data_IF_474504475686
#
_entry.id   IF_474504475686
#
_cell.length_a   1.000
_cell.length_b   1.000
_cell.length_c   1.000
_cell.angle_alpha   90.00
_cell.angle_beta   90.00
_cell.angle_gamma   90.00
#
_symmetry.space_group_name_H-M   'P 1'
#
loop_
_entity.id
_entity.type
_entity.pdbx_description
1 polymer ?
#
# COMPACT_ATOMS: atom_id res chain seq x y z
N UNK A 1 4.65 -27.41 -18.04
CA UNK A 1 5.10 -26.35 -17.12
C UNK A 1 5.83 -26.48 -19.29
N UNK A 2 5.86 -25.06 -19.60
CA UNK A 2 6.17 -23.83 -20.64
C UNK A 2 7.62 -23.88 -20.28
N UNK A 3 8.31 -23.88 -20.87
CA UNK A 3 9.81 -23.45 -21.00
C UNK A 3 9.98 -21.63 -21.10
N UNK A 4 11.26 -20.86 -20.15
CA UNK A 4 11.49 -19.81 -20.35
C UNK A 4 11.39 -18.99 -22.58
N UNK A 5 11.66 -19.95 -23.12
CA UNK A 5 11.97 -20.17 -24.36
C UNK A 5 10.70 -20.04 -25.18
N UNK A 6 9.64 -21.44 -24.29
CA UNK A 6 8.06 -21.04 -24.99
C UNK A 6 7.56 -19.74 -24.36
N UNK A 7 7.83 -19.26 -23.37
CA UNK A 7 7.03 -18.84 -22.88
C UNK A 7 7.41 -17.35 -23.81
N UNK A 8 8.72 -16.46 -24.45
CA UNK A 8 8.93 -15.50 -24.82
C UNK A 8 8.45 -15.84 -26.37
N UNK A 9 8.71 -17.10 -26.83
CA UNK A 9 7.74 -16.83 -27.92
C UNK A 9 6.72 -16.61 -28.29
N UNK A 10 6.01 -17.49 -26.83
CA UNK A 10 3.92 -17.14 -27.09
C UNK A 10 4.11 -15.69 -26.78
N UNK A 11 5.13 -14.85 -25.79
CA UNK A 11 4.42 -13.22 -25.58
C UNK A 11 4.63 -12.93 -27.11
N UNK A 12 5.43 -13.14 -27.58
CA UNK A 12 5.66 -12.13 -29.26
C UNK A 12 4.70 -12.64 -30.09
N UNK A 13 4.30 -13.88 -30.22
CA UNK A 13 3.05 -14.47 -30.88
C UNK A 13 1.83 -13.50 -30.27
N UNK A 14 1.23 -13.84 -29.44
CA UNK A 14 -0.42 -13.11 -28.59
C UNK A 14 0.36 -11.88 -28.98
N UNK A 15 1.23 -10.89 -29.10
CA UNK A 15 0.72 -9.34 -29.46
C UNK A 15 0.33 -8.77 -30.98
N UNK A 16 0.41 -9.87 -31.59
CA UNK A 16 -0.26 -9.91 -33.07
C UNK A 16 -1.71 -9.93 -32.83
N UNK A 17 -2.41 -10.47 -31.98
CA UNK A 17 -4.08 -10.49 -31.61
C UNK A 17 -4.72 -8.89 -31.77
N UNK A 18 -5.35 -8.75 -32.68
CA UNK A 18 -5.85 -7.07 -32.78
C UNK A 18 -6.41 -6.87 -31.49
N UNK A 19 -6.67 -5.36 -31.11
CA UNK A 19 -7.41 -5.40 -29.46
C UNK A 19 -8.92 -5.18 -29.97
N UNK A 20 -9.66 -5.12 -30.69
CA UNK A 20 -10.66 -5.06 -31.09
C UNK A 20 -11.26 -6.29 -31.88
N UNK A 21 -11.51 -7.46 -31.38
CA UNK A 21 -11.65 -8.67 -31.99
C UNK A 21 -11.74 -9.94 -31.20
N UNK A 22 -12.40 -11.16 -31.75
CA UNK A 22 -12.25 -12.61 -31.07
C UNK A 22 -10.94 -13.66 -31.11
N UNK A 23 -10.25 -13.91 -29.90
CA UNK A 23 -9.06 -14.10 -30.20
C UNK A 23 -9.03 -15.07 -31.84
N UNK A 24 -10.10 -16.17 -31.53
CA UNK A 24 -10.78 -17.18 -32.13
C UNK A 24 -10.84 -17.52 -33.88
N UNK A 25 -10.71 -15.57 -33.98
CA UNK A 25 -10.89 -15.42 -35.88
C UNK A 25 -9.55 -15.32 -36.04
N UNK A 26 -8.34 -14.84 -35.20
CA UNK A 26 -6.80 -14.68 -35.76
C UNK A 26 -6.65 -15.82 -36.23
N UNK A 27 -5.86 -15.77 -37.71
CA UNK A 27 -4.94 -16.69 -38.07
C UNK A 27 -3.43 -16.85 -38.03
N UNK A 28 -3.01 -17.33 -37.79
CA UNK A 28 -1.18 -18.12 -38.08
C UNK A 28 -0.94 -18.51 -38.85
N UNK A 29 0.05 -18.57 -39.44
CA UNK A 29 0.39 -19.07 -40.70
C UNK A 29 2.19 -19.89 -40.30
N UNK A 30 2.25 -20.59 -40.53
CA UNK A 30 4.06 -21.31 -40.34
C UNK A 30 4.94 -20.52 -40.57
N UNK A 31 4.66 -19.57 -42.05
CA UNK A 31 5.93 -18.62 -42.28
C UNK A 31 5.65 -17.84 -40.90
N UNK A 32 4.86 -17.01 -40.88
CA UNK A 32 4.45 -16.13 -40.09
C UNK A 32 5.32 -16.41 -38.35
N UNK A 33 4.91 -17.55 -37.98
CA UNK A 33 5.56 -18.60 -36.53
C UNK A 33 6.99 -18.11 -36.58
N UNK A 34 7.61 -18.62 -37.39
CA UNK A 34 8.96 -18.63 -38.11
C UNK A 34 9.25 -17.63 -38.08
N UNK A 35 8.95 -16.53 -38.38
CA UNK A 35 9.61 -14.74 -38.38
C UNK A 35 9.50 -14.55 -37.29
N UNK A 36 8.36 -14.54 -36.49
CA UNK A 36 7.82 -14.93 -34.79
C UNK A 36 8.85 -15.20 -33.67
N UNK A 37 9.23 -16.27 -34.32
CA UNK A 37 10.42 -16.71 -33.08
C UNK A 37 12.02 -16.04 -33.53
N UNK A 38 12.15 -15.65 -35.09
CA UNK A 38 13.43 -14.98 -34.95
C UNK A 38 13.30 -13.68 -34.49
N UNK A 39 12.18 -12.67 -34.54
CA UNK A 39 11.52 -11.96 -33.47
C UNK A 39 11.96 -12.08 -32.15
N UNK A 40 11.80 -12.84 -31.49
CA UNK A 40 11.81 -13.22 -30.17
C UNK A 40 12.99 -13.62 -30.27
N UNK A 41 13.76 -13.65 -30.58
CA UNK A 41 15.43 -14.07 -30.56
C UNK A 41 15.82 -15.51 -29.54
N UNK A 42 14.20 -16.27 -30.37
CA UNK A 42 14.60 -17.83 -29.68
C UNK A 42 15.07 -19.06 -31.01
N UNK A 43 15.56 -19.51 -30.58
CA UNK A 43 16.30 -20.28 -31.43
C UNK A 43 14.76 -21.70 -31.39
N UNK A 44 14.22 -22.21 -32.29
CA UNK A 44 14.17 -23.35 -33.09
C UNK A 44 14.49 -24.92 -31.92
N UNK A 45 15.27 -25.10 -32.53
CA UNK A 45 15.84 -26.31 -31.56
C UNK A 45 15.91 -26.41 -30.04
N UNK A 46 15.40 -25.03 -28.87
CA UNK A 46 15.40 -24.75 -28.06
C UNK A 46 13.75 -25.10 -27.42
N UNK A 47 13.02 -24.94 -28.33
CA UNK A 47 11.40 -24.53 -28.06
C UNK A 47 11.06 -26.25 -27.13
N UNK A 48 9.94 -26.36 -26.58
CA UNK A 48 9.53 -27.72 -26.28
C UNK A 48 8.55 -27.54 -26.89
N UNK A 49 7.82 -29.08 -27.96
CA UNK A 49 6.99 -28.69 -28.07
C UNK A 49 5.55 -28.37 -27.52
N UNK A 50 5.53 -28.08 -26.44
CA UNK A 50 4.50 -27.48 -25.58
C UNK A 50 3.82 -26.65 -26.27
N UNK A 51 4.48 -25.48 -27.06
CA UNK A 51 3.93 -24.16 -27.14
C UNK A 51 2.85 -24.44 -28.12
N UNK A 52 2.83 -25.58 -29.17
CA UNK A 52 1.69 -25.89 -30.00
C UNK A 52 0.28 -26.40 -29.63
N UNK A 53 0.12 -26.18 -28.39
CA UNK A 53 -0.79 -26.95 -27.51
C UNK A 53 -1.43 -25.61 -27.08
N UNK A 54 -0.83 -24.63 -27.24
CA UNK A 54 -1.62 -23.34 -27.49
C UNK A 54 -2.33 -23.08 -29.26
N UNK A 55 -2.20 -23.69 -30.28
CA UNK A 55 -2.95 -23.78 -31.41
C UNK A 55 -3.85 -24.52 -31.40
N UNK A 56 -4.92 -24.32 -32.10
CA UNK A 56 -5.86 -25.85 -32.90
C UNK A 56 -5.78 -25.60 -34.33
N UNK A 57 -4.74 -26.34 -35.31
CA UNK A 57 -4.26 -26.62 -36.63
C UNK A 57 -5.61 -27.20 -37.48
N UNK A 58 -5.92 -26.13 -38.25
CA UNK A 58 -6.93 -26.92 -39.16
C UNK A 58 -6.43 -26.92 -40.90
N UNK A 59 -6.27 -27.84 -41.62
CA UNK A 59 -5.81 -27.90 -42.37
C UNK A 59 -6.94 -27.21 -43.44
N UNK A 60 -6.24 -26.03 -44.18
CA UNK A 60 -7.30 -25.38 -45.05
C UNK A 60 -5.85 -24.63 -45.76
N UNK A 61 -6.28 -24.74 -47.45
CA UNK A 61 -5.48 -23.99 -48.23
C UNK A 61 -6.00 -22.87 -48.41
N UNK A 62 -4.84 -21.79 -47.95
CA UNK A 62 -5.32 -20.34 -48.10
C UNK A 62 -3.95 -19.60 -48.61
N UNK A 63 -3.42 -18.53 -49.02
CA UNK A 63 -2.96 -17.55 -49.44
C UNK A 63 -2.51 -16.48 -48.51
N UNK A 64 -1.30 -16.92 -48.13
CA UNK A 64 -0.52 -16.17 -46.83
C UNK A 64 -0.66 -14.85 -47.13
N UNK A 65 -0.65 -14.12 -48.79
CA UNK A 65 -0.96 -12.13 -48.47
C UNK A 65 -2.24 -11.92 -48.31
N UNK A 66 -3.02 -12.66 -49.52
CA UNK A 66 -4.36 -12.15 -48.87
C UNK A 66 -5.77 -13.04 -47.74
N UNK A 67 -4.82 -13.92 -47.24
CA UNK A 67 -5.69 -14.66 -46.18
C UNK A 67 -7.09 -15.45 -46.69
N UNK A 68 -7.36 -15.26 -47.65
CA UNK A 68 -8.53 -15.74 -48.59
C UNK A 68 -8.23 -16.99 -49.26
N UNK A 69 -9.45 -17.96 -49.19
CA UNK A 69 -9.30 -19.11 -49.95
C UNK A 69 -8.17 -19.26 -51.33
N UNK A 70 -7.99 -20.57 -51.74
CA UNK A 70 -7.79 -20.78 -53.44
C UNK A 70 -8.69 -20.42 -54.02
N UNK A 71 -9.71 -20.45 -54.19
CA UNK A 71 -10.62 -20.42 -54.98
C UNK A 71 -10.96 -18.80 -55.02
N UNK A 72 -10.67 -18.19 -54.33
CA UNK A 72 -11.15 -16.79 -53.97
C UNK A 72 -9.76 -15.97 -54.27
N UNK A 73 -8.78 -16.44 -54.17
CA UNK A 73 -7.83 -15.47 -54.54
C UNK A 73 -7.23 -14.89 -55.49
N UNK A 74 -6.91 -13.98 -55.64
CA UNK A 74 -6.10 -12.83 -56.55
C UNK A 74 -5.29 -12.56 -56.56
N UNK A 75 -3.77 -12.89 -55.92
CA UNK A 75 -2.84 -12.36 -55.90
C UNK A 75 -1.84 -13.18 -57.26
N UNK A 76 -1.38 -12.65 -57.49
CA UNK A 76 -0.17 -12.89 -59.24
C UNK A 76 0.95 -13.48 -58.25
N UNK A 77 1.54 -14.05 -57.03
CA UNK A 77 2.32 -15.00 -56.47
C UNK A 77 1.17 -15.75 -55.12
N UNK A 78 1.19 -17.01 -56.15
CA UNK A 78 0.30 -18.02 -54.85
C UNK A 78 1.21 -18.30 -53.42
N UNK A 79 1.55 -17.64 -52.95
CA UNK A 79 2.15 -18.65 -51.61
C UNK A 79 1.08 -18.83 -50.79
N UNK A 80 0.69 -19.94 -51.27
CA UNK A 80 -0.34 -20.85 -50.47
C UNK A 80 0.21 -21.79 -49.41
N UNK A 81 -0.38 -22.05 -48.28
CA UNK A 81 -0.25 -22.71 -47.33
C UNK A 81 -1.23 -23.84 -46.67
N UNK A 82 -0.77 -24.80 -46.48
CA UNK A 82 -2.23 -26.01 -46.07
C UNK A 82 -2.72 -26.05 -44.62
N UNK A 83 -2.09 -25.54 -43.61
CA UNK A 83 -2.58 -24.98 -42.22
C UNK A 83 -2.29 -24.02 -41.98
N UNK A 84 -3.58 -24.05 -41.19
CA UNK A 84 -3.76 -22.89 -40.63
C UNK A 84 -4.14 -23.13 -38.69
N UNK A 85 -3.26 -21.71 -37.96
CA UNK A 85 -3.39 -22.00 -36.31
C UNK A 85 -4.28 -21.33 -35.97
N UNK A 86 -4.80 -21.59 -34.68
CA UNK A 86 -6.36 -20.47 -34.40
C UNK A 86 -5.62 -20.96 -32.81
N UNK A 87 -5.95 -20.06 -32.14
CA UNK A 87 -5.73 -19.87 -30.44
C UNK A 87 -6.55 -20.45 -29.90
N UNK A 88 -6.39 -21.26 -29.19
CA UNK A 88 -7.50 -22.47 -28.05
C UNK A 88 -7.39 -22.19 -26.91
N UNK A 89 -8.90 -20.80 -26.50
CA UNK A 89 -8.99 -20.35 -25.41
C UNK A 89 -8.96 -21.27 -24.11
N UNK A 90 -9.08 -22.46 -24.61
CA UNK A 90 -9.58 -23.24 -23.19
C UNK A 90 -8.40 -24.01 -23.16
N UNK A 91 -7.33 -24.35 -23.68
CA UNK A 91 -5.89 -24.81 -23.16
C UNK A 91 -5.46 -23.38 -22.89
N UNK A 92 -5.05 -22.44 -23.16
CA UNK A 92 -4.48 -21.13 -22.67
C UNK A 92 -5.03 -20.63 -21.38
N UNK A 93 -6.52 -20.68 -21.11
CA UNK A 93 -6.98 -20.38 -20.13
C UNK A 93 -6.43 -21.82 -18.47
N UNK A 94 -6.24 -22.74 -19.07
CA UNK A 94 -5.58 -23.74 -18.57
C UNK A 94 -4.65 -23.86 -17.91
N UNK A 95 -4.00 -23.57 -18.87
CA UNK A 95 -2.08 -23.15 -18.29
C UNK A 95 -2.02 -22.50 -17.55
N UNK A 96 -2.59 -21.19 -17.82
CA UNK A 96 -2.65 -20.19 -17.31
C UNK A 96 -3.11 -20.39 -15.69
N UNK A 97 -3.79 -21.09 -15.43
CA UNK A 97 -4.76 -21.44 -14.30
C UNK A 97 -4.02 -21.92 -13.31
N UNK A 98 -3.20 -23.06 -14.01
CA UNK A 98 -2.43 -23.79 -13.75
C UNK A 98 -0.82 -22.81 -13.24
N UNK A 99 -0.38 -21.91 -13.93
CA UNK A 99 0.53 -21.15 -13.71
C UNK A 99 0.27 -20.20 -11.78
N UNK A 100 -0.97 -19.74 -12.21
CA UNK A 100 -1.74 -19.09 -10.37
C UNK A 100 -1.29 -20.33 -9.62
N UNK A 101 -2.03 -21.31 -9.93
CA UNK A 101 -1.86 -22.67 -8.79
C UNK A 101 -0.17 -22.68 -8.32
N UNK A 102 0.72 -22.42 -9.32
CA UNK A 102 1.97 -22.41 -8.58
C UNK A 102 2.83 -21.36 -7.66
N UNK A 103 1.85 -20.51 -7.68
CA UNK A 103 2.33 -19.11 -6.85
C UNK A 103 1.65 -19.52 -5.08
N UNK A 104 2.80 -19.65 -4.17
CA UNK A 104 3.28 -19.32 -2.80
C UNK A 104 1.82 -18.95 -2.34
N UNK A 105 1.10 -17.52 -2.44
CA UNK A 105 0.37 -16.84 -1.90
C UNK A 105 -0.79 -17.20 -1.92
N UNK A 106 -0.97 -18.11 -3.15
CA UNK A 106 -3.23 -18.88 -3.23
C UNK A 106 -2.81 -20.24 -2.79
N UNK A 107 -4.28 -20.17 -2.17
CA UNK A 107 -4.08 -21.49 -1.36
C UNK A 107 -5.42 -22.78 -2.05
N UNK A 108 -6.42 -21.66 -2.34
CA UNK A 108 -7.15 -22.67 -3.50
C UNK A 108 -7.83 -21.66 -4.71
N UNK A 109 -7.72 -22.25 -6.34
CA UNK A 109 -7.71 -21.94 -7.09
C UNK A 109 -9.30 -23.04 -7.82
N UNK A 110 -10.43 -22.01 -7.72
CA UNK A 110 -11.42 -22.45 -8.62
C UNK A 110 -11.43 -22.21 -10.32
N UNK A 111 -11.54 -22.41 -11.48
CA UNK A 111 -11.87 -21.85 -12.74
C UNK A 111 -13.19 -22.33 -13.15
N UNK A 112 -14.10 -21.45 -13.83
CA UNK A 112 -15.35 -21.16 -14.43
C UNK A 112 -15.23 -21.12 -15.69
N UNK A 113 -16.01 -21.67 -16.64
CA UNK A 113 -16.31 -20.92 -17.99
C UNK A 113 -17.62 -20.34 -17.67
N UNK A 114 -17.35 -19.21 -18.10
CA UNK A 114 -19.07 -18.53 -18.15
C UNK A 114 -19.52 -18.90 -19.69
N UNK A 115 -18.91 -18.61 -20.70
CA UNK A 115 -18.56 -19.15 -22.30
C UNK A 115 -17.54 -19.56 -23.00
N UNK A 116 -17.07 -19.48 -24.34
CA UNK A 116 -16.08 -19.82 -25.20
C UNK A 116 -14.97 -19.15 -24.98
N UNK A 117 -15.51 -17.48 -24.69
CA UNK A 117 -14.86 -16.38 -24.74
C UNK A 117 -14.43 -15.68 -23.78
N UNK A 118 -15.26 -16.24 -22.30
CA UNK A 118 -15.19 -15.67 -21.12
C UNK A 118 -14.67 -16.70 -19.88
N UNK A 119 -13.80 -16.79 -19.34
CA UNK A 119 -13.71 -17.66 -18.33
C UNK A 119 -13.85 -16.76 -17.14
N UNK A 120 -13.36 -17.25 -15.72
CA UNK A 120 -13.54 -16.67 -14.19
C UNK A 120 -12.52 -17.42 -13.75
N UNK A 121 -11.82 -16.96 -13.02
CA UNK A 121 -10.54 -17.91 -11.99
C UNK A 121 -10.77 -16.84 -10.31
N UNK A 122 -11.03 -17.60 -9.60
CA UNK A 122 -11.14 -17.25 -8.26
C UNK A 122 -10.24 -18.46 -7.55
N UNK A 123 -9.55 -17.40 -6.76
CA UNK A 123 -8.02 -17.52 -6.15
C UNK A 123 -8.26 -16.84 -5.15
N UNK A 124 -8.45 -17.95 -4.08
CA UNK A 124 -8.15 -18.06 -2.74
C UNK A 124 -6.90 -17.53 -1.80
N UNK A 125 -6.76 -16.53 -1.35
CA UNK A 125 -5.54 -15.83 -0.85
C UNK A 125 -5.12 -15.96 0.85
N UNK A 126 -4.66 -16.18 1.56
CA UNK A 126 -4.22 -16.09 2.82
C UNK A 126 -3.92 -14.49 2.99
N UNK A 127 -3.21 -13.97 2.19
CA UNK A 127 -3.09 -12.24 2.59
C UNK A 127 -3.87 -10.93 2.20
N UNK A 128 -4.90 -11.67 0.86
CA UNK A 128 -5.69 -10.73 0.41
C UNK A 128 -7.33 -10.91 -0.24
N UNK A 129 -7.40 -12.21 0.33
CA UNK A 129 -8.80 -12.78 0.39
C UNK A 129 -9.00 -12.99 -1.07
N UNK A 130 -9.95 -13.04 -1.01
CA UNK A 130 -10.70 -14.14 -2.60
C UNK A 130 -10.74 -13.17 -3.64
N UNK A 131 -9.53 -13.35 -4.52
CA UNK A 131 -9.09 -12.93 -5.95
C UNK A 131 -10.21 -12.95 -6.77
N UNK A 132 -11.09 -12.34 -7.90
CA UNK A 132 -11.46 -12.49 -8.90
C UNK A 132 -10.97 -11.92 -10.25
N UNK A 133 -10.06 -12.92 -11.07
CA UNK A 133 -10.01 -12.57 -12.20
C UNK A 133 -11.05 -13.31 -13.31
N UNK A 134 -11.42 -11.93 -14.10
CA UNK A 134 -12.30 -12.26 -15.40
C UNK A 134 -11.58 -12.26 -16.55
N UNK A 135 -11.80 -13.07 -17.15
CA UNK A 135 -10.85 -13.20 -18.22
C UNK A 135 -11.53 -13.70 -20.05
N UNK A 136 -10.81 -12.34 -20.73
CA UNK A 136 -11.44 -11.83 -22.08
C UNK A 136 -10.48 -12.54 -23.01
N UNK A 137 -10.87 -13.37 -24.29
CA UNK A 137 -10.47 -13.65 -25.33
C UNK A 137 -11.82 -12.93 -26.32
N UNK A 138 -12.62 -11.86 -26.17
CA UNK A 138 -13.24 -11.09 -26.62
C UNK A 138 -12.73 -9.66 -26.39
N UNK A 139 -12.16 -9.04 -27.56
CA UNK A 139 -11.67 -7.39 -27.04
C UNK A 139 -12.54 -6.48 -26.82
N UNK A 140 -13.86 -6.52 -27.60
CA UNK A 140 -14.65 -5.49 -27.64
C UNK A 140 -15.37 -6.03 -25.96
N UNK A 141 -16.03 -7.30 -25.60
CA UNK A 141 -16.34 -7.36 -23.95
C UNK A 141 -14.92 -6.64 -22.84
N UNK A 142 -13.59 -6.62 -23.14
CA UNK A 142 -13.23 -6.88 -22.41
C UNK A 142 -12.75 -5.28 -22.15
N UNK A 143 -13.15 -4.08 -23.59
CA UNK A 143 -12.83 -3.05 -23.49
C UNK A 143 -14.12 -2.43 -22.28
N UNK A 144 -15.52 -2.91 -22.61
CA UNK A 144 -16.40 -2.50 -22.05
C UNK A 144 -16.70 -3.19 -21.05
N UNK A 145 -15.38 -4.02 -20.06
CA UNK A 145 -15.51 -3.79 -18.73
C UNK A 145 -15.01 -3.01 -18.14
N UNK A 146 -16.04 -2.57 -16.89
CA UNK A 146 -15.52 -1.73 -15.76
C UNK A 146 -15.24 -2.70 -14.44
N UNK A 147 -13.86 -2.21 -14.17
CA UNK A 147 -13.31 -3.08 -12.95
C UNK A 147 -13.58 -2.17 -11.74
N UNK A 148 -14.31 -2.99 -10.74
CA UNK A 148 -14.35 -2.71 -8.97
C UNK A 148 -13.22 -2.74 -8.75
N UNK A 149 -12.81 -1.62 -8.28
CA UNK A 149 -11.01 -1.52 -7.58
C UNK A 149 -11.24 -2.11 -6.25
N UNK A 150 -12.96 -1.91 -5.33
CA UNK A 150 -13.67 -1.80 -4.18
C UNK A 150 -13.46 -3.38 -3.97
N UNK A 151 -13.12 -4.46 -5.12
CA UNK A 151 -13.39 -5.90 -4.96
C UNK A 151 -12.47 -6.01 -5.85
N UNK A 152 -11.48 -7.37 -5.18
CA UNK A 152 -10.62 -7.86 -6.25
C UNK A 152 -10.72 -8.26 -6.76
N UNK A 153 -10.91 -7.97 -7.72
CA UNK A 153 -11.39 -8.20 -9.62
C UNK A 153 -10.94 -7.70 -10.39
N UNK A 154 -9.63 -8.29 -11.20
CA UNK A 154 -8.86 -8.27 -11.72
C UNK A 154 -9.59 -8.19 -13.36
N UNK A 155 -9.26 -7.28 -14.62
CA UNK A 155 -9.39 -7.93 -15.94
C UNK A 155 -8.51 -8.08 -16.41
N UNK A 156 -8.69 -9.56 -17.07
CA UNK A 156 -7.30 -10.17 -18.14
C UNK A 156 -8.05 -10.45 -19.28
N UNK A 157 -7.23 -9.73 -20.44
CA UNK A 157 -7.25 -9.41 -21.64
C UNK A 157 -6.21 -10.53 -22.28
N UNK A 158 -6.76 -11.50 -23.41
CA UNK A 158 -6.38 -12.05 -24.41
C UNK A 158 -6.47 -11.72 -25.86
N UNK A 159 -6.18 -10.17 -25.28
CA UNK A 159 -6.05 -9.47 -26.16
C UNK A 159 -4.73 -8.08 -26.81
N UNK A 160 -4.26 -7.89 -27.39
CA UNK A 160 -3.60 -6.53 -27.20
C UNK A 160 -4.24 -5.47 -27.17
N UNK A 161 -4.50 -4.77 -26.39
CA UNK A 161 -4.89 -3.74 -26.07
C UNK A 161 -4.39 -2.41 -25.86
N UNK A 162 -4.89 -1.73 -26.60
CA UNK A 162 -4.22 -0.33 -26.59
C UNK A 162 -4.64 0.32 -26.10
N UNK A 163 -5.96 0.27 -25.61
CA UNK A 163 -6.94 0.91 -24.45
C UNK A 163 -7.60 0.64 -23.72
N UNK A 164 -6.75 -0.19 -22.64
CA UNK A 164 -7.07 -0.10 -21.47
C UNK A 164 -7.11 1.11 -20.87
N UNK A 165 -7.94 1.64 -20.68
CA UNK A 165 -8.07 3.27 -19.60
C UNK A 165 -6.92 2.78 -18.50
N UNK A 166 -6.08 3.81 -18.11
CA UNK A 166 -5.19 3.39 -17.16
C UNK A 166 -5.78 3.35 -15.86
N UNK A 167 -7.41 3.39 -15.90
CA UNK A 167 -8.07 2.59 -14.34
C UNK A 167 -7.74 1.26 -14.30
N UNK A 168 -6.50 1.67 -13.52
CA UNK A 168 -5.78 0.74 -12.31
C UNK A 168 -6.06 -0.74 -12.04
N UNK A 169 -7.07 -1.76 -12.69
CA UNK A 169 -6.93 -3.00 -12.82
C UNK A 169 -7.45 -3.98 -14.00
N UNK A 170 -6.66 -3.28 -15.37
CA UNK A 170 -6.94 -4.23 -16.20
C UNK A 170 -5.48 -5.04 -17.00
N UNK A 171 -4.99 -5.66 -16.91
CA UNK A 171 -4.20 -6.76 -16.80
C UNK A 171 -4.25 -7.41 -18.47
N UNK A 172 -2.85 -7.90 -19.42
CA UNK A 172 -2.76 -8.38 -20.04
C UNK A 172 -2.16 -9.71 -19.70
N UNK A 173 -2.75 -10.71 -20.47
CA UNK A 173 -1.77 -12.31 -20.37
C UNK A 173 -0.56 -12.43 -20.22
N UNK A 174 0.31 -11.23 -20.93
CA UNK A 174 1.78 -11.34 -20.85
C UNK A 174 2.73 -10.72 -20.16
N UNK A 175 1.59 -9.96 -19.17
CA UNK A 175 2.35 -9.43 -18.04
C UNK A 175 2.66 -10.47 -16.91
N UNK A 176 1.64 -11.47 -16.36
CA UNK A 176 1.59 -12.77 -15.80
C UNK A 176 2.67 -13.82 -15.96
N UNK A 177 3.33 -13.52 -17.22
CA UNK A 177 4.27 -14.29 -17.52
C UNK A 177 5.56 -13.54 -17.19
N UNK A 178 5.82 -12.70 -16.14
CA UNK A 178 6.94 -11.74 -15.79
C UNK A 178 7.09 -12.07 -14.47
N UNK A 179 8.12 -12.74 -14.12
CA UNK A 179 8.69 -13.08 -12.47
C UNK A 179 8.03 -11.73 -11.86
N UNK A 180 8.21 -10.63 -12.05
CA UNK A 180 8.66 -9.45 -11.69
C UNK A 180 7.06 -8.99 -10.92
N UNK A 181 6.16 -9.28 -11.91
CA UNK A 181 4.61 -9.06 -11.78
C UNK A 181 4.04 -9.80 -10.95
N UNK A 182 3.78 -10.52 -10.23
CA UNK A 182 3.29 -11.18 -9.48
C UNK A 182 3.84 -10.80 -8.28
N UNK A 183 4.50 -10.24 -7.62
CA UNK A 183 5.70 -9.68 -6.66
C UNK A 183 5.02 -7.75 -6.50
N UNK A 184 4.30 -7.68 -7.94
CA UNK A 184 3.93 -6.30 -8.02
C UNK A 184 2.21 -6.52 -7.83
N UNK A 185 1.53 -6.86 -8.07
CA UNK A 185 0.20 -7.81 -8.18
C UNK A 185 0.16 -7.42 -6.68
N UNK A 186 0.74 -8.55 -5.74
CA UNK A 186 0.53 -8.99 -4.85
C UNK A 186 0.82 -7.65 -3.69
N UNK A 187 1.63 -7.06 -3.99
CA UNK A 187 2.07 -5.19 -3.20
C UNK A 187 0.95 -4.49 -3.77
N UNK A 188 -0.10 -4.34 -4.80
CA UNK A 188 -0.83 -3.43 -5.35
C UNK A 188 -1.96 -3.96 -4.08
N UNK A 189 -2.44 -5.22 -4.52
CA UNK A 189 -3.41 -6.03 -4.03
C UNK A 189 -3.48 -5.66 -2.42
N UNK A 190 -2.43 -5.80 -1.75
CA UNK A 190 -2.21 -5.51 -0.22
C UNK A 190 -2.89 -3.71 0.04
N UNK A 191 -2.01 -2.98 -0.94
CA UNK A 191 -2.18 -1.73 -1.09
C UNK A 191 -3.69 -0.93 -1.62
N UNK A 192 -4.39 -1.73 -1.49
CA UNK A 192 -5.53 -2.09 -2.23
C UNK A 192 -6.81 -2.18 -1.02
N UNK A 193 -6.01 -2.92 -0.10
CA UNK A 193 -6.38 -3.05 1.36
C UNK A 193 -6.22 -1.77 2.28
N UNK A 194 -5.47 -0.85 1.76
CA UNK A 194 -5.33 0.64 2.74
C UNK A 194 -6.33 1.43 3.34
N UNK A 195 -7.88 1.25 2.54
CA UNK A 195 -9.01 2.06 3.42
C UNK A 195 -9.21 1.22 4.45
N UNK A 196 -9.01 -0.13 5.13
CA UNK A 196 -9.12 -1.14 5.81
C UNK A 196 -8.11 -0.70 7.21
N UNK A 197 -7.23 -0.07 6.97
CA UNK A 197 -6.58 0.58 8.15
C UNK A 197 -6.26 2.28 8.93
N UNK A 198 -6.65 1.92 9.92
CA UNK A 198 -5.97 3.54 10.13
C UNK A 198 -4.96 4.07 11.52
N UNK A 199 -3.68 4.53 10.35
CA UNK A 199 -2.48 5.09 10.82
C UNK A 199 -2.76 5.60 12.42
N UNK A 200 -2.24 5.40 13.44
CA UNK A 200 -1.95 5.85 14.74
C UNK A 200 -0.86 7.06 14.81
N UNK A 201 0.52 6.14 14.53
CA UNK A 201 1.60 7.38 14.68
C UNK A 201 2.69 6.15 13.61
N UNK A 202 4.06 6.76 13.61
CA UNK A 202 5.21 6.12 12.83
C UNK A 202 5.95 5.46 13.80
N UNK A 203 6.89 4.33 13.85
CA UNK A 203 7.36 4.05 14.40
C UNK A 203 8.38 4.92 15.22
N UNK A 204 9.42 5.01 14.19
CA UNK A 204 10.39 5.80 14.37
C UNK A 204 10.27 7.44 14.89
N UNK A 205 9.54 7.24 15.91
CA UNK A 205 9.31 8.70 16.73
C UNK A 205 10.03 8.64 18.07
N UNK A 206 10.31 9.78 18.64
CA UNK A 206 10.55 9.66 20.43
C UNK A 206 9.53 9.60 20.99
N UNK A 207 8.51 9.48 20.72
CA UNK A 207 7.44 9.14 21.57
C UNK A 207 7.29 7.44 21.44
N UNK A 208 6.88 7.05 20.38
CA UNK A 208 6.91 5.47 20.30
C UNK A 208 8.30 4.85 21.01
N UNK A 209 10.01 5.41 20.66
CA UNK A 209 10.86 4.55 20.81
C UNK A 209 10.86 4.54 22.27
N UNK A 210 10.36 5.71 23.09
CA UNK A 210 9.91 5.75 24.85
C UNK A 210 9.25 5.09 25.34
N UNK A 211 7.74 5.53 24.77
CA UNK A 211 7.01 5.09 25.48
C UNK A 211 5.46 3.99 24.80
N UNK A 212 6.12 3.47 23.88
CA UNK A 212 5.49 2.14 23.29
C UNK A 212 4.34 1.51 23.87
N UNK A 213 5.36 1.10 25.18
CA UNK A 213 3.94 0.25 26.37
C UNK A 213 2.87 1.41 26.94
N UNK A 214 3.18 2.61 27.09
CA UNK A 214 2.65 3.27 27.81
C UNK A 214 1.30 3.83 26.64
N UNK A 215 1.40 3.77 25.44
CA UNK A 215 0.45 3.77 24.37
C UNK A 215 -0.06 3.26 24.54
N UNK A 216 0.10 2.17 24.16
CA UNK A 216 -0.57 0.32 24.30
C UNK A 216 -1.72 0.53 25.27
N UNK A 217 -0.59 0.53 26.45
CA UNK A 217 -1.67 0.33 27.62
C UNK A 217 -2.71 1.48 27.66
N UNK A 218 -2.76 2.83 27.85
CA UNK A 218 -3.92 3.65 27.49
C UNK A 218 -4.98 3.46 26.55
N UNK A 219 -4.52 2.74 25.10
CA UNK A 219 -5.26 2.50 24.37
C UNK A 219 -6.00 1.56 24.82
N UNK A 220 -5.36 0.45 25.11
CA UNK A 220 -6.22 -1.06 26.18
C UNK A 220 -7.14 -0.74 26.83
N UNK A 221 -6.31 0.38 28.03
CA UNK A 221 -7.42 1.13 28.85
C UNK A 221 -8.55 1.62 28.64
N UNK A 222 -8.54 2.75 27.61
CA UNK A 222 -9.69 3.06 26.58
C UNK A 222 -10.83 1.74 26.26
N UNK A 223 -10.30 1.11 25.44
CA UNK A 223 -11.07 -0.49 24.75
C UNK A 223 -11.72 -0.84 25.69
N UNK A 224 -11.06 -0.98 27.22
CA UNK A 224 -11.81 -1.73 27.94
C UNK A 224 -12.54 -0.35 29.39
N UNK A 225 -12.49 0.71 29.21
CA UNK A 225 -13.03 1.18 29.86
C UNK A 225 -14.49 2.09 28.84
N UNK A 226 -14.63 1.51 27.46
CA UNK A 226 -15.72 1.68 26.80
C UNK A 226 -16.71 -0.26 26.83
N UNK A 227 -16.05 -0.61 27.56
CA UNK A 227 -16.44 -2.23 27.55
C UNK A 227 -16.55 -3.04 26.73
N UNK A 228 -15.13 -2.93 25.83
CA UNK A 228 -14.79 -3.67 25.03
C UNK A 228 -13.65 -5.00 25.86
N UNK A 229 -13.76 -6.21 25.38
CA UNK A 229 -12.67 -7.39 25.84
C UNK A 229 -11.71 -7.15 25.32
N UNK A 230 -10.11 -6.76 26.32
CA UNK A 230 -9.11 -6.76 25.37
C UNK A 230 -8.13 -7.77 25.79
N UNK A 231 -7.51 -8.74 24.95
CA UNK A 231 -6.24 -9.91 24.90
C UNK A 231 -5.04 -9.35 24.55
N UNK A 232 -4.03 -9.60 25.02
CA UNK A 232 -2.81 -9.34 24.41
C UNK A 232 -2.03 -10.19 24.15
N UNK A 233 -2.92 -11.62 23.69
CA UNK A 233 -2.83 -12.43 22.94
C UNK A 233 -3.73 -12.84 21.92
N UNK A 234 -3.09 -12.26 20.29
CA UNK A 234 -4.05 -12.32 19.79
C UNK A 234 -4.56 -13.91 19.41
N UNK A 235 -3.59 -14.32 19.02
CA UNK A 235 -3.19 -15.67 18.52
C UNK A 235 -4.51 -16.48 19.34
N UNK A 236 -4.59 -16.56 20.75
CA UNK A 236 -5.92 -17.07 21.21
C UNK A 236 -7.53 -16.55 21.05
N UNK A 237 -7.56 -15.58 20.72
CA UNK A 237 -9.01 -15.13 20.49
C UNK A 237 -9.12 -14.81 19.63
N UNK A 238 -8.30 -14.53 18.37
CA UNK A 238 -8.08 -14.08 16.58
C UNK A 238 -7.81 -14.42 15.99
N UNK A 239 -7.34 -16.00 16.15
CA UNK A 239 -6.53 -16.64 15.21
C UNK A 239 -7.20 -16.98 13.86
N UNK A 240 -8.38 -16.27 13.54
CA UNK A 240 -8.63 -16.20 11.95
C UNK A 240 -8.35 -15.11 11.47
N UNK A 241 -7.87 -13.86 12.27
CA UNK A 241 -6.92 -12.94 11.49
C UNK A 241 -5.88 -13.38 10.61
N UNK A 242 -5.24 -14.40 11.16
CA UNK A 242 -3.84 -14.82 10.69
C UNK A 242 -4.15 -15.25 8.60
N UNK A 243 -5.19 -15.48 8.46
CA UNK A 243 -5.70 -15.14 7.43
C UNK A 243 -5.71 -13.58 6.25
N UNK A 244 -5.45 -12.27 7.00
CA UNK A 244 -5.56 -11.49 6.37
C UNK A 244 -4.18 -10.52 6.50
N UNK A 245 -3.18 -10.71 8.10
CA UNK A 245 -2.57 -10.58 8.61
C UNK A 245 -1.93 -11.56 9.14
N UNK A 246 -0.46 -11.16 9.82
CA UNK A 246 0.47 -12.10 10.08
C UNK A 246 0.42 -11.54 12.05
N UNK A 247 -0.33 -12.60 12.65
CA UNK A 247 -0.75 -12.49 13.81
C UNK A 247 -0.06 -12.22 15.01
N UNK A 248 1.62 -12.25 14.72
CA UNK A 248 2.72 -11.75 15.27
C UNK A 248 2.74 -10.78 15.32
N UNK A 249 2.54 -9.61 14.18
CA UNK A 249 2.72 -8.30 14.18
C UNK A 249 1.14 -7.69 14.50
N UNK A 250 0.84 -8.24 15.25
CA UNK A 250 -0.41 -7.76 15.70
C UNK A 250 0.37 -7.39 17.88
N UNK A 251 0.10 -6.15 17.84
CA UNK A 251 0.39 -6.13 19.30
C UNK A 251 -0.68 -6.54 20.61
N UNK A 252 -2.06 -6.24 20.35
CA UNK A 252 -3.48 -6.70 20.93
C UNK A 252 -4.80 -6.91 19.88
N UNK A 253 -5.80 -7.23 20.34
CA UNK A 253 -7.02 -7.30 20.17
C UNK A 253 -7.88 -6.67 20.89
N UNK A 254 -8.78 -5.88 20.55
CA UNK A 254 -10.41 -5.68 21.23
C UNK A 254 -11.45 -5.92 20.76
N UNK A 255 -12.11 -6.69 21.55
CA UNK A 255 -13.55 -7.33 20.75
C UNK A 255 -14.34 -6.55 21.76
N UNK A 256 -15.36 -6.15 20.79
CA UNK A 256 -16.64 -5.26 21.05
C UNK A 256 -17.60 -6.71 21.45
N UNK A 257 -17.75 -7.35 20.97
CA UNK A 257 -18.44 -8.96 20.52
C UNK A 257 -17.57 -9.90 20.17
N UNK A 258 -18.36 -11.53 19.52
CA UNK A 258 -17.70 -12.20 19.42
C UNK A 258 -17.70 -11.94 17.65
N UNK A 259 -17.85 -11.44 16.82
CA UNK A 259 -18.01 -11.13 15.61
C UNK A 259 -17.19 -9.91 15.39
N UNK A 260 -17.44 -8.76 16.36
CA UNK A 260 -16.72 -7.25 16.06
C UNK A 260 -15.28 -7.17 16.78
N UNK A 261 -14.34 -7.04 16.44
CA UNK A 261 -12.52 -6.60 17.14
C UNK A 261 -11.88 -5.89 16.31
N UNK A 262 -11.44 -4.77 16.72
CA UNK A 262 -10.08 -3.86 16.67
C UNK A 262 -8.75 -4.86 16.82
N UNK A 263 -7.84 -4.17 16.10
CA UNK A 263 -6.21 -5.02 16.32
C UNK A 263 -5.68 -3.96 15.97
N UNK A 264 -4.44 -3.46 17.30
CA UNK A 264 -3.73 -2.49 16.73
C UNK A 264 -2.34 -3.81 16.18
N UNK A 265 -1.49 -3.09 14.82
CA UNK A 265 -0.47 -3.87 14.47
C UNK A 265 0.34 -3.10 13.64
N UNK A 266 1.34 -3.81 13.80
CA UNK A 266 2.45 -3.43 12.84
C UNK A 266 3.03 -4.18 11.83
N UNK A 267 2.50 -4.47 11.03
CA UNK A 267 2.29 -5.20 10.08
C UNK A 267 2.49 -4.98 8.85
N UNK A 268 2.82 -5.69 7.39
CA UNK A 268 3.86 -5.09 6.38
C UNK A 268 2.68 -4.28 5.67
N UNK A 269 1.33 -4.12 5.94
CA UNK A 269 0.24 -3.00 5.09
C UNK A 269 1.14 -2.05 5.56
N UNK A 270 1.60 -1.29 6.27
CA UNK A 270 2.33 -0.08 6.75
C UNK A 270 3.14 -0.69 7.83
N UNK A 271 4.61 -0.85 7.27
CA UNK A 271 5.67 -1.37 7.90
C UNK A 271 6.53 -0.19 8.81
N UNK A 272 5.71 1.34 8.66
CA UNK A 272 6.67 2.31 9.42
C UNK A 272 5.59 2.96 10.24
N UNK A 273 4.35 2.17 10.08
CA UNK A 273 3.64 2.81 11.18
C UNK A 273 3.01 1.90 11.82
N UNK A 274 2.41 1.93 13.37
CA UNK A 274 1.38 1.86 14.42
C UNK A 274 0.21 1.88 13.30
N UNK A 275 -1.04 0.84 13.29
CA UNK A 275 -2.02 1.13 12.19
C UNK A 275 -3.00 0.50 12.82
N UNK A 276 -4.39 0.46 13.22
CA UNK A 276 -5.65 -0.19 13.76
C UNK A 276 -5.98 -1.11 12.12
N UNK A 277 -6.38 -2.20 12.41
CA UNK A 277 -7.76 -3.23 11.66
C UNK A 277 -9.23 -2.89 12.43
N UNK A 278 -10.12 -3.44 11.55
CA UNK A 278 -11.65 -3.60 12.17
C UNK A 278 -11.75 -4.76 11.31
N UNK A 279 -12.07 -5.75 12.13
CA UNK A 279 -13.05 -7.34 11.75
C UNK A 279 -14.20 -7.05 12.27
N UNK A 280 -15.07 -7.23 11.43
CA UNK A 280 -16.11 -8.07 11.32
C UNK A 280 -16.88 -9.21 11.03
N UNK A 281 -17.57 -9.80 11.27
CA UNK A 281 -17.93 -11.29 11.15
C UNK A 281 -17.06 -12.16 10.47
N UNK A 282 -15.63 -12.16 11.13
CA UNK A 282 -14.76 -12.75 10.36
C UNK A 282 -14.00 -12.12 9.74
N UNK A 283 -14.21 -11.10 8.92
CA UNK A 283 -13.77 -10.59 7.74
C UNK A 283 -12.96 -8.85 8.11
N UNK A 284 -12.39 -8.81 7.40
CA UNK A 284 -11.52 -7.20 7.18
C UNK A 284 -12.05 -6.41 6.87
N UNK A 285 -12.70 -5.31 7.67
CA UNK A 285 -13.73 -4.09 7.68
C UNK A 285 -13.19 -2.74 7.46
N UNK A 286 -13.69 -1.86 6.96
CA UNK A 286 -13.50 -0.86 7.42
C UNK A 286 -13.30 -0.27 8.31
N UNK A 287 -12.63 0.75 9.12
CA UNK A 287 -12.18 0.92 10.46
C UNK A 287 -12.87 1.96 10.76
N UNK A 288 -12.78 2.80 9.54
CA UNK A 288 -13.81 4.47 9.90
C UNK A 288 -15.08 4.05 10.33
N UNK A 289 -15.88 2.45 10.00
CA UNK A 289 -17.18 2.56 10.41
C UNK A 289 -17.05 2.03 12.00
N UNK A 290 -16.16 2.34 13.03
CA UNK A 290 -16.13 2.15 14.23
C UNK A 290 -15.87 3.70 14.86
N UNK A 291 -16.67 4.31 15.40
CA UNK A 291 -16.16 5.41 16.02
C UNK A 291 -15.73 5.55 17.07
N UNK A 292 -15.88 4.12 18.02
CA UNK A 292 -14.51 3.75 19.14
C UNK A 292 -12.99 4.09 18.69
N UNK A 293 -13.16 3.20 17.08
CA UNK A 293 -11.41 3.07 17.33
C UNK A 293 -11.06 4.33 16.43
N UNK A 294 -11.80 5.32 15.81
CA UNK A 294 -11.37 6.34 15.40
C UNK A 294 -11.33 7.47 16.54
N UNK A 295 -12.25 7.49 17.35
CA UNK A 295 -11.61 8.26 18.74
C UNK A 295 -10.54 7.84 19.28
N UNK A 296 -10.35 6.72 19.20
CA UNK A 296 -8.94 6.27 20.50
C UNK A 296 -7.74 6.45 19.50
N UNK A 297 -7.75 6.49 18.38
CA UNK A 297 -6.67 6.93 17.30
C UNK A 297 -6.53 8.34 17.69
N UNK A 298 -7.58 9.05 17.29
CA UNK A 298 -7.27 10.61 16.68
C UNK A 298 -6.68 11.18 18.62
N UNK A 299 -7.53 10.87 19.46
CA UNK A 299 -6.90 11.08 20.77
C UNK A 299 -5.29 10.58 21.07
N UNK A 300 -5.47 9.37 20.97
CA UNK A 300 -3.73 8.95 20.95
C UNK A 300 -2.55 9.54 20.07
N UNK A 301 -3.28 9.74 18.87
CA UNK A 301 -2.43 10.86 17.84
C UNK A 301 -2.20 12.30 18.22
N UNK A 302 -3.23 12.55 18.90
CA UNK A 302 -2.74 13.63 19.74
C UNK A 302 -1.74 13.77 20.41
N UNK A 303 -1.33 12.99 21.55
CA UNK A 303 -1.11 13.02 22.72
C UNK A 303 0.97 12.58 22.15
N UNK A 304 0.51 11.75 21.09
CA UNK A 304 1.75 10.98 20.07
C UNK A 304 2.55 12.31 19.73
N UNK A 305 2.14 13.46 18.93
CA UNK A 305 2.44 14.63 18.23
C UNK A 305 2.58 15.25 19.60
N UNK A 306 1.84 15.77 20.40
CA UNK A 306 1.92 16.56 21.49
C UNK A 306 3.55 16.77 22.36
N UNK A 307 3.38 15.03 23.01
CA UNK A 307 4.79 14.94 23.32
C UNK A 307 5.81 14.70 22.52
N UNK A 308 6.03 14.25 21.12
CA UNK A 308 7.37 14.76 19.99
C UNK A 308 7.38 15.98 19.86
N UNK A 309 6.55 17.01 20.27
CA UNK A 309 6.25 18.79 19.75
C UNK A 309 7.05 18.81 21.39
N UNK A 310 6.78 18.35 22.72
CA UNK A 310 7.68 18.53 23.92
C UNK A 310 9.23 17.90 23.67
N UNK A 311 9.46 17.05 23.28
CA UNK A 311 10.78 16.39 23.11
C UNK A 311 11.71 17.14 22.29
N UNK A 312 11.50 17.67 20.72
CA UNK A 312 11.99 18.75 20.05
C UNK A 312 12.12 19.56 20.96
N UNK A 313 11.05 20.60 22.05
CA UNK A 313 11.17 21.91 22.41
C UNK A 313 12.19 21.56 23.59
N UNK A 314 12.61 20.65 24.01
CA UNK A 314 13.52 20.30 25.34
C UNK A 314 14.75 20.27 24.03
N UNK A 315 15.11 20.28 23.19
CA UNK A 315 16.27 20.11 22.56
C UNK A 315 16.87 21.63 22.44
N UNK A 316 15.91 22.09 22.13
CA UNK A 316 16.04 24.15 21.37
C UNK A 316 15.82 24.93 22.36
N UNK A 317 16.64 24.90 23.54
CA UNK A 317 16.96 25.32 24.85
C UNK A 317 17.83 26.75 24.54
N UNK A 318 18.45 27.20 22.99
CA UNK A 318 19.52 27.93 22.65
C UNK A 318 18.77 29.19 22.84
N UNK A 319 17.40 29.77 22.68
CA UNK A 319 16.93 31.07 22.62
C UNK A 319 16.86 31.38 23.85
N UNK A 320 16.48 30.38 24.75
CA UNK A 320 16.04 30.86 26.98
C UNK A 320 18.08 31.07 26.80
N UNK A 321 18.86 30.75 26.87
CA UNK A 321 19.66 30.76 27.13
C UNK A 321 20.19 32.32 26.60
N UNK A 322 20.14 32.95 25.39
CA UNK A 322 20.46 34.38 25.08
C UNK A 322 19.62 35.27 25.60
N UNK A 323 18.61 34.88 26.05
CA UNK A 323 17.10 35.97 26.64
C UNK A 323 17.93 35.92 28.14
N UNK A 324 18.25 34.54 28.56
CA UNK A 324 19.01 34.90 30.04
C UNK A 324 20.17 35.77 30.08
N UNK A 325 20.67 35.50 29.05
CA UNK A 325 22.43 35.85 28.86
C UNK A 325 21.82 37.59 28.90
N UNK A 326 21.04 38.13 28.36
CA UNK A 326 20.62 39.58 27.42
C UNK A 326 20.30 39.97 28.98
N UNK A 327 19.74 39.69 29.99
CA UNK A 327 18.85 40.10 31.27
C UNK A 327 19.90 40.22 31.94
N UNK A 328 20.93 39.18 32.06
CA UNK A 328 21.75 38.92 33.12
C UNK A 328 22.71 40.22 32.40
N UNK A 329 22.84 40.49 31.21
CA UNK A 329 24.10 41.82 31.20
C UNK A 329 23.27 43.17 31.23
N UNK A 330 22.15 43.18 31.19
CA UNK A 330 21.32 44.57 31.39
C UNK A 330 21.34 44.73 32.77
N UNK A 331 21.17 44.06 34.05
CA UNK A 331 21.68 43.49 35.35
C UNK A 331 23.08 44.30 35.57
N UNK A 332 23.73 44.07 34.76
CA UNK A 332 24.93 45.26 34.90
C UNK A 332 24.88 45.97 35.77
N UNK A 333 24.66 46.64 36.84
CA UNK A 333 24.08 47.87 37.77
C UNK A 333 25.29 49.21 37.39
N UNK A 334 26.23 48.71 36.62
CA UNK A 334 27.10 49.81 36.51
C UNK A 334 27.30 51.32 35.08
N UNK A 335 26.11 50.77 34.43
CA UNK A 335 25.41 51.38 33.46
C UNK A 335 24.57 52.56 34.15
N UNK A 336 23.59 52.21 34.64
CA UNK A 336 22.56 52.54 35.47
C UNK A 336 22.61 53.53 36.61
N UNK A 337 23.43 52.93 37.34
CA UNK A 337 24.57 54.72 38.28
C UNK A 337 24.78 55.53 37.59
N UNK A 338 25.95 55.14 36.40
CA UNK A 338 26.24 56.35 35.36
C UNK A 338 25.45 56.78 34.52
N UNK A 339 24.40 56.46 34.54
CA UNK A 339 23.16 57.18 33.61
C UNK A 339 22.72 58.26 34.48
N UNK A 340 22.20 58.00 36.17
CA UNK A 340 21.77 58.92 37.03
C UNK A 340 23.13 59.77 37.22
N UNK A 341 24.33 59.95 36.87
CA UNK A 341 25.20 60.54 37.27
C UNK A 341 25.25 61.83 36.06
N UNK A 342 24.95 61.35 34.90
CA UNK A 342 25.01 61.76 33.44
C UNK A 342 23.79 62.73 33.53
N UNK A 343 22.46 62.31 33.93
CA UNK A 343 20.81 63.18 33.74
C UNK A 343 21.25 63.80 34.83
N UNK A 344 21.85 64.35 35.69
CA UNK A 344 21.97 65.60 36.75
C UNK A 344 20.78 65.31 37.87
N UNK A 345 20.04 64.03 37.88
CA UNK A 345 18.91 63.92 38.77
C UNK A 345 19.49 63.81 40.14
N UNK A 346 19.11 64.83 40.78
CA UNK A 346 19.15 65.08 42.32
C UNK A 346 18.74 63.96 43.45
N UNK A 347 18.59 62.57 42.93
CA UNK A 347 18.29 61.94 43.58
C UNK A 347 18.13 61.59 45.47
N UNK A 348 17.10 61.62 46.50
CA UNK A 348 18.27 61.41 47.68
C UNK A 348 18.49 60.25 48.02
N UNK A 349 19.19 59.92 48.50
CA UNK A 349 19.98 58.69 48.49
C UNK A 349 18.54 57.25 48.87
N UNK A 350 18.02 57.89 49.19
CA UNK A 350 17.03 57.00 49.79
C UNK A 350 15.61 56.87 48.36
N UNK A 351 15.30 57.83 47.62
CA UNK A 351 15.06 57.19 45.92
C UNK A 351 16.10 56.44 44.95
N UNK A 352 17.33 57.02 45.59
CA UNK A 352 18.23 55.89 44.21
C UNK A 352 17.96 54.48 45.16
N UNK A 353 18.41 54.52 46.58
CA UNK A 353 17.67 53.02 46.85
C UNK A 353 16.50 52.14 46.43
N UNK A 354 15.52 53.23 46.64
CA UNK A 354 14.39 52.46 46.03
C UNK A 354 13.98 52.40 44.56
N UNK A 355 14.68 52.92 43.62
CA UNK A 355 15.22 52.72 42.51
C UNK A 355 15.87 51.31 42.50
N UNK A 356 16.81 51.26 42.78
CA UNK A 356 17.55 50.18 42.89
C UNK A 356 16.65 48.57 43.11
N UNK A 357 16.14 49.18 44.82
CA UNK A 357 15.42 47.47 44.69
C UNK A 357 14.13 47.53 44.21
N UNK A 358 13.42 48.48 43.51
CA UNK A 358 12.78 48.14 42.12
C UNK A 358 13.00 47.44 41.19
N UNK A 359 14.43 47.94 40.62
CA UNK A 359 14.90 47.11 39.57
C UNK A 359 15.23 45.78 39.87
N UNK A 360 16.00 45.88 40.96
CA UNK A 360 16.10 44.10 41.57
C UNK A 360 14.65 43.34 41.68
N UNK A 361 13.81 43.91 41.95
CA UNK A 361 12.09 43.21 42.17
C UNK A 361 11.82 42.51 40.64
N UNK A 362 11.84 43.77 40.03
CA UNK A 362 11.25 43.34 38.39
C UNK A 362 11.97 42.48 37.50
N UNK A 363 13.77 42.54 38.13
CA UNK A 363 14.43 41.34 37.31
C UNK A 363 14.18 39.94 37.99
N UNK A 364 14.18 39.97 39.34
CA UNK A 364 13.65 38.75 40.26
C UNK A 364 12.34 38.17 39.56
N UNK A 365 11.36 38.97 39.15
CA UNK A 365 10.68 38.52 38.62
C UNK A 365 10.41 37.59 37.06
N UNK A 366 10.98 38.87 36.07
CA UNK A 366 11.65 38.50 34.93
C UNK A 366 12.05 36.83 34.70
N UNK A 367 13.59 37.07 35.83
CA UNK A 367 14.01 35.65 36.24
C UNK A 367 13.15 34.96 36.18
N UNK A 368 12.63 34.78 37.31
CA UNK A 368 11.86 33.78 37.65
C UNK A 368 11.07 33.26 36.35
N UNK A 369 9.89 33.86 35.69
CA UNK A 369 8.92 33.75 34.33
C UNK A 369 9.80 32.88 33.56
N UNK A 370 11.16 33.56 33.35
CA UNK A 370 12.23 33.18 31.90
C UNK A 370 12.47 31.47 32.76
N UNK A 371 12.77 31.36 33.92
CA UNK A 371 13.22 29.52 34.35
C UNK A 371 11.37 29.27 34.56
N UNK A 372 10.83 29.73 34.83
CA UNK A 372 9.69 28.82 34.52
C UNK A 372 9.13 28.30 33.23
N UNK A 373 9.11 29.28 32.35
CA UNK A 373 9.17 28.89 30.54
C UNK A 373 9.99 28.37 30.40
N UNK A 374 11.26 28.19 30.95
CA UNK A 374 12.14 26.97 30.12
C UNK A 374 12.34 25.72 30.90
N UNK A 375 11.77 25.59 32.35
CA UNK A 375 11.68 24.61 32.72
C UNK A 375 9.87 23.93 32.74
N UNK A 376 9.51 24.35 32.20
CA UNK A 376 7.96 24.29 31.53
C UNK A 376 7.87 22.77 30.69
N UNK A 377 8.07 22.87 29.28
CA UNK A 377 8.35 21.92 28.43
C UNK A 377 8.55 20.71 29.10
N UNK A 378 9.99 21.07 30.02
CA UNK A 378 11.16 19.94 30.52
C UNK A 378 9.86 19.32 31.34
N UNK A 379 9.46 19.75 32.30
CA UNK A 379 8.64 19.47 33.40
C UNK A 379 7.05 18.77 32.60
N UNK A 380 6.81 19.20 31.71
CA UNK A 380 5.29 18.64 31.09
C UNK A 380 5.48 17.28 30.38
N UNK A 381 6.99 17.29 29.71
CA UNK A 381 7.27 16.24 29.51
C UNK A 381 7.72 15.17 29.90
N UNK A 382 8.34 15.62 31.21
CA UNK A 382 8.68 14.03 32.26
C UNK A 382 7.33 14.32 33.15
N UNK A 383 5.57 14.68 33.43
CA UNK A 383 4.93 14.70 33.83
C UNK A 383 3.87 14.19 32.57
N UNK A 384 4.49 13.85 31.59
CA UNK A 384 3.35 13.58 30.45
C UNK A 384 1.94 12.94 30.84
N UNK A 385 1.01 13.27 30.15
CA UNK A 385 -0.44 12.40 30.63
C UNK A 385 -0.74 11.68 29.49
N UNK A 386 -0.21 10.36 28.94
CA UNK A 386 -0.85 9.41 28.26
C UNK A 386 -2.37 9.33 27.76
N UNK A 387 -3.43 9.59 28.80
CA UNK A 387 -4.25 9.42 29.20
C UNK A 387 -5.44 9.64 27.99
N UNK A 388 -6.40 9.03 27.81
CA UNK A 388 -7.40 9.59 26.38
C UNK A 388 -9.00 9.21 26.73
#
# INVERSE_FOLDING_TARGET
MLSDEDTQFLNRVLTEIPAHGNVTDYRFFEPEMDEFLHQAGVDETTLSSNWRSFFKSVDQEVCTSCRASVSECTCSDQNHVSTVYFIDPDYVFREWAARIEDHNWFTEITTESIDNLNKRLIAESDSVGTIIFRIFFDGQRFENHSPDPLKPRLSVGFVNGKHADEEEYAYFWTEFIDVGFWKGLHNQLVQLQNPLSLRLCRKETAAVEINAESIEDELKNYFQGVGWDVSEQPQLVCHEVDDYIDIEDVNFVASENENSRALLCECDSDPEHWHFHYFTDGKLSDVTSSEVIETSRDRMRGNVNDYNNLSESRQDLGPFVRIFAVIIGVINIGPLAQFFEILEVDLTTQQTVGILIGIIVVNLILVLALVYLALWPVYRHRTFDWSI
#
